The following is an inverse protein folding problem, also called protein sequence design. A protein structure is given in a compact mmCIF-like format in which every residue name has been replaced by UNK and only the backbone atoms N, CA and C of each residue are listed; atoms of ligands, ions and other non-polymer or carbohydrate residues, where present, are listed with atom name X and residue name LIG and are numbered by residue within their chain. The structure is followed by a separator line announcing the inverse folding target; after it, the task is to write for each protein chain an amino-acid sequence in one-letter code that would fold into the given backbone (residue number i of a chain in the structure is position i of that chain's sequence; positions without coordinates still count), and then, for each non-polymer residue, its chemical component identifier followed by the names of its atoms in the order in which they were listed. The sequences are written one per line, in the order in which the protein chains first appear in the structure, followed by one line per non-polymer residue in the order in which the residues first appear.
data_IF_190300338726
#
_entry.id   IF_190300338726
#
_cell.length_a   1.000
_cell.length_b   1.000
_cell.length_c   1.000
_cell.angle_alpha   90.00
_cell.angle_beta   90.00
_cell.angle_gamma   90.00
#
_symmetry.space_group_name_H-M   'P 1'
#
loop_
_entity.id
_entity.type
_entity.pdbx_description
1 polymer ?
#
# COMPACT_ATOMS: atom_id res chain seq x y z
N UNK A 1 -1.40 5.91 15.10
CA UNK A 1 -2.36 5.11 13.91
C UNK A 1 -3.77 5.29 14.68
N UNK A 2 -3.76 5.19 15.85
CA UNK A 2 -5.18 3.73 16.74
C UNK A 2 -6.27 4.80 16.58
N UNK A 3 -6.55 6.26 16.44
CA UNK A 3 -7.35 6.84 16.71
C UNK A 3 -7.68 7.00 14.54
N UNK A 4 -7.30 7.23 13.96
CA UNK A 4 -7.84 6.52 12.73
C UNK A 4 -8.24 5.78 12.37
N UNK A 5 -7.28 5.08 12.60
CA UNK A 5 -7.80 2.85 12.53
C UNK A 5 -9.12 3.28 12.79
N UNK A 6 -9.49 3.62 14.14
CA UNK A 6 -10.95 3.72 14.54
C UNK A 6 -11.78 4.60 14.22
N UNK A 7 -11.37 5.71 13.15
CA UNK A 7 -12.45 6.68 12.35
C UNK A 7 -12.62 5.86 11.22
N UNK A 8 -11.58 4.97 10.40
CA UNK A 8 -11.69 4.25 8.99
C UNK A 8 -12.28 3.02 9.93
N UNK A 9 -12.24 2.03 10.92
CA UNK A 9 -13.11 1.34 11.12
C UNK A 9 -14.97 1.67 10.76
N UNK A 10 -15.08 2.83 11.63
CA UNK A 10 -16.21 3.29 11.68
C UNK A 10 -16.96 3.64 10.67
N UNK A 11 -16.22 4.57 9.81
CA UNK A 11 -16.24 4.81 8.44
C UNK A 11 -16.45 3.41 7.20
N UNK A 12 -15.65 2.43 7.09
CA UNK A 12 -16.12 1.51 6.60
C UNK A 12 -17.41 0.99 6.95
N UNK A 13 -17.77 0.67 8.21
CA UNK A 13 -19.18 -0.04 8.66
C UNK A 13 -20.21 1.02 8.40
N UNK A 14 -20.06 2.23 8.13
CA UNK A 14 -21.15 2.78 7.38
C UNK A 14 -20.90 2.59 6.20
N UNK A 15 -20.66 2.22 5.12
CA UNK A 15 -20.30 2.46 3.56
C UNK A 15 -20.29 1.26 3.21
N UNK A 16 -19.77 0.02 3.77
CA UNK A 16 -19.92 -1.01 3.43
C UNK A 16 -21.01 -1.89 3.75
N UNK A 17 -21.48 -2.95 3.40
CA UNK A 17 -22.57 -3.98 3.60
C UNK A 17 -21.45 -4.91 4.22
N UNK A 18 -20.17 -5.78 3.68
CA UNK A 18 -19.41 -6.40 4.73
C UNK A 18 -17.94 -6.30 3.67
N UNK A 19 -16.86 -6.32 5.13
CA UNK A 19 -15.50 -6.36 4.54
C UNK A 19 -15.02 -7.81 4.97
N UNK A 20 -15.03 -8.65 4.25
CA UNK A 20 -14.45 -10.32 4.11
C UNK A 20 -13.16 -10.38 3.81
N UNK A 21 -12.42 -11.33 4.77
CA UNK A 21 -11.10 -11.05 4.44
C UNK A 21 -10.84 -13.23 4.80
N UNK A 22 -10.02 -13.07 3.75
CA UNK A 22 -9.90 -14.97 3.40
C UNK A 22 -8.40 -15.40 3.72
N UNK A 23 -8.08 -16.34 3.96
CA UNK A 23 -6.41 -16.97 4.27
C UNK A 23 -5.82 -15.61 5.08
N UNK A 24 -6.44 -14.82 5.83
CA UNK A 24 -5.66 -14.57 7.63
C UNK A 24 -4.88 -15.62 8.14
N UNK A 25 -5.02 -16.74 8.62
CA UNK A 25 -4.40 -17.71 9.38
C UNK A 25 -2.98 -17.74 8.19
N UNK A 26 -3.01 -17.82 7.48
CA UNK A 26 -1.56 -18.11 6.55
C UNK A 26 -0.88 -17.20 6.76
N UNK A 27 -1.53 -15.78 6.58
CA UNK A 27 -0.73 -14.28 6.58
C UNK A 27 0.07 -14.32 8.05
N UNK A 28 -0.58 -14.23 9.06
CA UNK A 28 -0.58 -14.23 10.45
C UNK A 28 0.59 -15.42 10.85
N UNK A 29 0.69 -16.39 10.44
CA UNK A 29 1.79 -17.58 10.64
C UNK A 29 2.90 -17.46 9.90
N UNK A 30 3.16 -16.60 8.79
CA UNK A 30 4.17 -16.28 7.95
C UNK A 30 5.62 -16.02 8.40
N UNK A 31 5.60 -15.03 9.43
CA UNK A 31 6.96 -13.96 9.91
C UNK A 31 7.08 -13.43 10.88
N UNK A 32 8.27 -13.67 12.04
CA UNK A 32 8.92 -13.18 12.69
C UNK A 32 9.67 -11.54 11.29
N UNK A 33 9.39 -12.08 10.20
CA UNK A 33 10.71 -11.07 9.55
C UNK A 33 9.37 -9.70 8.56
N UNK A 34 9.97 -8.93 8.10
CA UNK A 34 9.33 -7.74 7.09
C UNK A 34 7.94 -8.70 6.55
N UNK A 35 7.14 -7.97 6.39
CA UNK A 35 6.02 -8.03 5.63
C UNK A 35 5.40 -7.01 4.41
N UNK A 36 5.38 -7.71 3.51
CA UNK A 36 4.62 -6.63 1.99
C UNK A 36 3.52 -6.97 1.95
N UNK A 37 2.47 -5.81 1.78
CA UNK A 37 0.99 -6.67 1.56
C UNK A 37 1.32 -5.57 0.37
N UNK A 38 0.51 -6.44 -0.82
CA UNK A 38 0.38 -5.92 -2.01
C UNK A 38 -0.79 -5.83 -2.55
N UNK A 39 -1.55 -5.17 -3.44
CA UNK A 39 -2.77 -5.17 -3.65
C UNK A 39 -2.84 -3.93 -4.98
N UNK A 40 -4.01 -4.24 -5.38
CA UNK A 40 -4.56 -3.06 -6.68
C UNK A 40 -5.00 -2.14 -5.77
N UNK A 41 -5.06 -1.25 -6.46
CA UNK A 41 -5.71 0.11 -6.19
C UNK A 41 -7.12 0.13 -7.38
N UNK A 42 -8.10 -0.30 -6.30
CA UNK A 42 -9.28 -0.28 -7.29
C UNK A 42 -10.54 0.86 -7.24
N UNK A 43 -10.12 1.36 -6.09
CA UNK A 43 -10.87 2.34 -5.28
C UNK A 43 -10.63 3.52 -4.36
N UNK A 44 -10.94 4.37 -4.52
CA UNK A 44 -10.59 5.73 -3.15
C UNK A 44 -10.65 4.67 -1.81
N UNK A 45 -11.18 4.09 -1.57
CA UNK A 45 -11.05 3.36 -0.41
C UNK A 45 -10.13 2.55 0.07
N UNK A 46 -9.38 2.75 -0.94
CA UNK A 46 -8.15 1.06 -0.36
C UNK A 46 -7.30 1.68 0.66
N UNK A 47 -7.04 3.06 0.92
CA UNK A 47 -5.82 3.32 1.89
C UNK A 47 -6.50 3.14 3.45
N UNK A 48 -8.06 3.29 3.29
CA UNK A 48 -8.56 2.74 4.75
C UNK A 48 -9.20 1.85 4.75
N UNK A 49 -9.25 0.45 4.01
CA UNK A 49 -9.09 -0.43 3.69
C UNK A 49 -7.99 -0.68 4.57
N UNK A 50 -6.75 -0.74 3.72
CA UNK A 50 -5.49 -1.22 4.27
C UNK A 50 -5.08 -0.97 5.17
N UNK A 51 -5.53 0.37 6.27
CA UNK A 51 -5.15 0.81 7.53
C UNK A 51 -6.16 -0.19 8.37
N UNK A 52 -7.48 -0.76 8.22
CA UNK A 52 -7.88 -1.53 8.92
C UNK A 52 -7.47 -3.05 8.74
N UNK A 53 -6.94 -3.23 7.67
CA UNK A 53 -6.39 -4.71 7.32
C UNK A 53 -4.81 -4.67 8.43
N UNK A 54 -4.04 -3.67 8.27
CA UNK A 54 -2.96 -3.40 8.93
C UNK A 54 -2.99 -3.09 10.58
N UNK A 55 -4.22 -2.57 10.92
CA UNK A 55 -4.48 -2.58 12.73
C UNK A 55 -5.43 -3.72 12.66
N UNK A 56 -6.15 -4.42 12.24
CA UNK A 56 -7.08 -5.50 12.50
C UNK A 56 -5.99 -6.88 12.42
N UNK A 57 -4.83 -6.96 11.65
CA UNK A 57 -4.16 -7.98 11.27
C UNK A 57 -3.03 -8.40 11.82
N UNK A 58 -1.99 -7.07 11.71
CA UNK A 58 -0.85 -6.75 11.81
C UNK A 58 -0.77 -5.61 13.25
N UNK A 59 -1.46 -5.54 14.04
CA UNK A 59 -1.36 -4.11 14.87
C UNK A 59 -0.20 -4.38 15.88
N UNK A 60 0.65 -5.26 15.58
CA UNK A 60 2.11 -5.12 16.16
C UNK A 60 2.88 -5.00 15.20
N UNK A 61 2.69 -4.47 14.22
CA UNK A 61 3.56 -3.95 13.02
C UNK A 61 3.99 -2.30 12.79
N UNK A 62 4.21 -1.44 12.28
CA UNK A 62 4.44 -0.35 12.07
C UNK A 62 4.44 -0.88 10.33
N UNK A 63 3.11 0.03 9.72
CA UNK A 63 3.11 0.28 8.64
C UNK A 63 3.64 1.72 7.81
N UNK A 64 3.98 1.21 6.91
CA UNK A 64 4.58 2.13 5.89
C UNK A 64 3.97 1.88 4.45
N UNK A 65 3.34 3.06 3.96
CA UNK A 65 2.84 3.22 2.59
C UNK A 65 3.99 4.55 1.53
N UNK A 66 3.83 3.99 0.42
CA UNK A 66 4.37 5.37 -0.41
C UNK A 66 2.72 5.90 -1.17
N UNK A 67 2.98 7.59 -0.96
CA UNK A 67 1.84 8.07 -1.82
C UNK A 67 2.97 9.42 -2.45
N UNK A 68 2.10 9.79 -3.14
CA UNK A 68 2.52 11.08 -3.96
C UNK A 68 2.89 11.99 -3.11
N UNK A 69 4.20 12.91 -3.40
CA UNK A 69 5.14 13.04 -2.93
C UNK A 69 4.16 14.73 -2.53
N UNK A 70 3.45 15.55 -3.76
CA UNK A 70 2.97 16.46 -3.49
C UNK A 70 1.49 16.45 -2.92
N UNK A 71 0.68 15.27 -2.89
CA UNK A 71 -0.14 14.92 -2.02
C UNK A 71 0.28 14.65 -0.77
N UNK A 72 1.35 14.46 -0.16
CA UNK A 72 2.15 14.16 1.12
C UNK A 72 2.15 15.78 1.70
N UNK A 73 2.85 16.68 0.94
CA UNK A 73 2.79 17.83 0.96
C UNK A 73 1.81 18.62 1.40
N UNK A 74 0.36 18.08 0.87
CA UNK A 74 -1.23 18.96 1.07
C UNK A 74 -1.37 18.29 2.27
N UNK A 75 -1.22 16.91 2.79
CA UNK A 75 -1.53 16.06 3.60
C UNK A 75 -0.73 15.95 4.76
N UNK A 76 -0.25 16.67 5.38
CA UNK A 76 1.12 16.28 6.20
C UNK A 76 0.96 15.38 7.41
N UNK A 77 -0.40 15.07 8.16
CA UNK A 77 -0.52 14.33 8.75
C UNK A 77 -0.57 13.13 8.41
N UNK A 78 -0.64 12.39 6.74
CA UNK A 78 -0.25 10.93 6.43
C UNK A 78 1.28 10.55 6.54
N UNK A 79 2.31 12.13 6.74
CA UNK A 79 3.70 11.42 6.70
C UNK A 79 3.75 10.67 8.53
N UNK A 80 2.75 11.24 9.60
CA UNK A 80 2.78 11.10 11.18
C UNK A 80 2.02 9.45 10.47
N UNK A 81 1.71 8.76 10.15
CA UNK A 81 0.73 7.67 9.82
C UNK A 81 1.36 6.67 9.33
N UNK A 82 2.99 6.99 8.76
CA UNK A 82 3.79 6.56 8.21
C UNK A 82 4.19 6.59 6.49
N UNK A 83 3.27 7.45 6.09
CA UNK A 83 3.16 7.54 4.28
C UNK A 83 4.33 8.40 4.41
N UNK A 84 5.13 7.87 2.81
CA UNK A 84 6.36 8.41 2.57
C UNK A 84 6.62 8.75 1.37
N UNK A 85 6.57 9.75 0.88
CA UNK A 85 6.41 10.43 -0.50
C UNK A 85 7.37 9.79 -1.62
N UNK A 86 6.35 9.85 -2.56
CA UNK A 86 7.30 9.17 -3.95
C UNK A 86 6.66 9.79 -5.20
N UNK A 87 8.17 10.35 -6.13
CA UNK A 87 7.84 10.91 -7.17
C UNK A 87 7.63 9.97 -8.40
N UNK A 88 6.41 9.92 -8.84
CA UNK A 88 6.53 8.58 -9.39
C UNK A 88 6.99 8.50 -11.63
N UNK A 89 7.23 10.27 -11.78
CA UNK A 89 7.60 10.47 -12.56
C UNK A 89 9.24 10.63 -13.07
N UNK A 90 9.45 10.37 -11.77
CA UNK A 90 11.27 10.73 -11.59
C UNK A 90 12.02 9.54 -11.78
N UNK A 91 13.20 8.81 -12.14
CA UNK A 91 14.27 8.06 -11.38
C UNK A 91 14.46 8.49 -10.32
N UNK A 92 14.64 9.77 -9.70
CA UNK A 92 14.50 10.23 -8.56
C UNK A 92 13.81 9.75 -7.52
N UNK A 93 12.26 9.97 -7.73
CA UNK A 93 11.42 8.86 -6.97
C UNK A 93 11.80 7.73 -6.95
N UNK A 94 12.05 6.76 -7.98
CA UNK A 94 11.66 5.75 -7.99
C UNK A 94 13.28 4.64 -7.44
N UNK A 95 14.26 5.46 -7.44
CA UNK A 95 15.71 5.65 -6.07
C UNK A 95 14.56 5.51 -4.84
N UNK A 96 14.36 6.53 -4.25
CA UNK A 96 13.91 7.05 -3.32
C UNK A 96 12.76 6.03 -3.27
N UNK A 97 11.70 5.53 -3.57
CA UNK A 97 11.04 4.18 -3.40
C UNK A 97 11.55 3.18 -2.91
N UNK A 98 12.51 2.71 -4.05
CA UNK A 98 13.41 1.40 -3.71
C UNK A 98 14.06 1.49 -2.44
N UNK A 99 14.93 2.49 -1.89
CA UNK A 99 15.89 2.78 -0.79
C UNK A 99 15.06 2.56 0.54
N UNK A 100 13.90 3.22 0.52
CA UNK A 100 12.94 3.54 1.87
C UNK A 100 12.21 2.04 1.80
N UNK A 101 11.63 1.82 0.89
CA UNK A 101 11.09 0.29 0.63
C UNK A 101 11.88 -0.86 1.15
N UNK A 102 13.06 -0.54 0.70
CA UNK A 102 14.53 -1.70 1.01
C UNK A 102 14.92 -1.27 2.87
N UNK A 103 14.74 -0.29 3.65
CA UNK A 103 15.03 0.07 4.58
C UNK A 103 13.72 -0.12 5.65
N UNK A 104 12.45 -0.48 5.12
CA UNK A 104 11.14 -0.85 5.74
C UNK A 104 11.17 -2.75 6.14
N UNK A 105 11.55 -3.63 4.53
CA UNK A 105 11.29 -4.37 4.72
C UNK A 105 12.50 -5.30 5.05
N UNK A 106 13.93 -4.55 5.46
CA UNK A 106 15.55 -5.21 6.29
C UNK A 106 15.15 -5.18 7.92
N UNK A 107 13.80 -4.48 8.52
CA UNK A 107 13.39 -4.70 9.85
C UNK A 107 12.52 -5.63 10.27
N UNK A 108 12.63 -5.96 11.43
CA UNK A 108 11.18 -7.17 11.62
C UNK A 108 10.03 -6.28 12.30
N UNK A 109 8.98 -6.43 12.52
CA UNK A 109 7.91 -5.73 12.75
C UNK A 109 7.69 -4.74 11.61
N UNK A 110 8.31 -4.54 10.67
CA UNK A 110 7.49 -3.85 9.58
C UNK A 110 6.83 -4.44 8.90
N UNK A 111 5.74 -3.65 8.27
CA UNK A 111 4.68 -4.08 6.98
C UNK A 111 4.76 -2.94 6.02
N UNK A 112 5.34 -2.90 4.75
CA UNK A 112 5.04 -2.44 3.56
C UNK A 112 4.00 -2.61 3.03
N UNK A 113 3.09 -1.14 2.69
CA UNK A 113 1.52 -1.85 2.04
C UNK A 113 2.07 -1.09 0.72
N UNK A 114 1.84 -1.41 -0.17
CA UNK A 114 2.31 -1.09 -2.02
C UNK A 114 1.18 -1.33 -2.91
N UNK A 115 0.55 -0.35 -3.60
CA UNK A 115 -0.35 -0.36 -4.33
C UNK A 115 0.40 0.06 -5.55
N UNK A 116 0.62 -1.14 -6.53
CA UNK A 116 2.26 -0.94 -7.67
C UNK A 116 1.70 -0.05 -8.72
N UNK A 117 0.42 -0.31 -8.63
CA UNK A 117 -0.13 0.80 -10.65
C UNK A 117 0.07 2.05 -9.84
N UNK A 118 -0.29 2.45 -8.57
CA UNK A 118 -0.06 4.04 -8.55
C UNK A 118 -1.37 4.63 -8.83
N UNK A 119 -2.61 3.58 -9.84
CA UNK A 119 -3.31 4.40 -10.77
C UNK A 119 -4.68 3.99 -10.37
N UNK A 120 -5.69 4.43 -10.26
CA UNK A 120 -7.06 3.24 -10.13
C UNK A 120 -7.01 2.51 -11.14
N UNK A 121 -7.28 1.03 -10.71
CA UNK A 121 -7.36 0.06 -11.73
C UNK A 121 -8.12 -1.12 -11.80
N UNK A 122 -9.11 -1.16 -12.56
CA UNK A 122 -9.92 -1.68 -12.60
C UNK A 122 -9.94 -3.30 -12.58
N UNK A 123 -10.62 -3.83 -11.29
CA UNK A 123 -10.02 -5.61 -11.19
C UNK A 123 -11.24 -6.47 -11.86
N UNK A 124 -11.39 -6.01 -13.29
CA UNK A 124 -11.53 -6.59 -14.43
C UNK A 124 -11.32 -6.39 -15.71
N UNK A 125 -10.03 -5.14 -15.53
CA UNK A 125 -9.45 -5.16 -16.78
C UNK A 125 -8.72 -5.96 -16.68
N UNK A 126 -8.49 -6.75 -18.24
CA UNK A 126 -6.81 -7.43 -18.57
C UNK A 126 -6.23 -6.27 -18.54
N UNK A 127 -4.54 -7.19 -18.19
CA UNK A 127 -3.04 -6.70 -18.38
C UNK A 127 -2.99 -6.74 -19.63
N UNK A 128 -3.33 -5.53 -21.03
CA UNK A 128 -3.61 -5.49 -22.01
C UNK A 128 -2.15 -4.52 -22.38
N UNK A 129 -1.00 -5.02 -22.73
CA UNK A 129 -0.14 -4.45 -23.70
C UNK A 129 0.63 -3.41 -23.01
N UNK A 130 2.02 -3.59 -22.45
CA UNK A 130 3.16 -2.95 -22.60
C UNK A 130 4.58 -4.70 -22.50
N UNK A 131 4.18 -5.17 -23.35
CA UNK A 131 5.48 -6.28 -24.01
C UNK A 131 5.27 -6.52 -25.42
N UNK A 132 5.83 -5.52 -26.62
CA UNK A 132 5.81 -5.68 -28.08
C UNK A 132 6.61 -4.49 -28.20
N UNK A 133 7.51 -4.19 -28.36
CA UNK A 133 8.47 -3.52 -29.86
C UNK A 133 9.66 -3.07 -28.94
N UNK A 134 10.71 -3.68 -29.15
CA UNK A 134 11.82 -3.81 -29.48
C UNK A 134 12.71 -5.01 -29.72
N UNK A 135 12.37 -5.62 -30.84
CA UNK A 135 13.29 -6.37 -31.24
C UNK A 135 12.83 -6.50 -33.03
N UNK A 136 13.81 -5.96 -33.69
CA UNK A 136 13.62 -5.69 -35.49
C UNK A 136 14.48 -4.56 -35.85
N UNK A 137 15.80 -4.68 -35.95
CA UNK A 137 16.36 -3.61 -36.53
C UNK A 137 17.13 -5.49 -37.92
N UNK A 138 17.35 -4.51 -39.34
CA UNK A 138 18.52 -5.01 -39.91
C UNK A 138 19.27 -3.71 -39.89
#
# INVERSE_FOLDING_TARGET
MKAFAWYSRRYIRRHFHALRVAGLDQAAGASQGPLVLYANHSAWWDPLLALVLADHCFGDRLAFAPIDSGALARYGILSRMGFFGVDRDSRRGAARFLRVAGEVVASPGRLLIVTPQGRFADARGSSESTVTRAAGRP
#
